data_IF_060591277142
#
_entry.id   IF_060591277142
#
_cell.length_a   1.000
_cell.length_b   1.000
_cell.length_c   1.000
_cell.angle_alpha   90.00
_cell.angle_beta   90.00
_cell.angle_gamma   90.00
#
_symmetry.space_group_name_H-M   'P 1'
#
loop_
_entity.id
_entity.type
_entity.pdbx_description
1 polymer ?
#
# COMPACT_ATOMS: atom_id res chain seq x y z
N UNK A 1 4.23 -8.81 6.58
CA UNK A 1 3.35 -9.96 5.69
C UNK A 1 4.44 -10.51 5.19
N UNK A 2 5.62 -9.96 4.54
CA UNK A 2 6.65 -10.98 4.28
C UNK A 2 7.28 -12.12 5.38
N UNK A 3 7.48 -11.09 6.35
CA UNK A 3 7.76 -11.93 7.52
C UNK A 3 7.12 -13.10 7.81
N UNK A 4 5.61 -12.78 7.94
CA UNK A 4 4.34 -13.88 8.38
C UNK A 4 4.40 -14.85 7.40
N UNK A 5 4.72 -14.81 6.03
CA UNK A 5 4.50 -15.78 4.88
C UNK A 5 5.96 -16.59 5.20
N UNK A 6 7.19 -15.95 5.50
CA UNK A 6 8.34 -16.89 5.91
C UNK A 6 8.06 -17.54 7.10
N UNK A 7 7.26 -17.40 8.22
CA UNK A 7 6.54 -17.92 9.56
C UNK A 7 6.28 -19.11 9.05
N UNK A 8 4.99 -18.86 8.24
CA UNK A 8 3.92 -19.76 7.60
C UNK A 8 4.47 -21.05 6.87
N UNK A 9 4.85 -20.61 5.88
CA UNK A 9 5.69 -21.33 5.00
C UNK A 9 6.97 -22.21 5.53
N UNK A 10 7.15 -22.05 6.70
CA UNK A 10 8.42 -22.28 7.58
C UNK A 10 9.76 -22.66 6.82
N UNK A 11 9.92 -21.41 5.91
CA UNK A 11 11.22 -20.63 4.64
C UNK A 11 12.61 -20.75 6.15
N UNK A 12 13.61 -21.89 5.84
CA UNK A 12 14.84 -21.48 6.94
C UNK A 12 15.08 -20.24 6.71
N UNK A 13 15.80 -19.29 8.11
CA UNK A 13 16.15 -18.28 7.59
C UNK A 13 17.38 -18.01 6.99
N UNK A 14 18.25 -19.15 7.51
CA UNK A 14 19.28 -19.16 5.70
C UNK A 14 18.93 -19.05 4.14
N UNK A 15 17.95 -19.68 4.04
CA UNK A 15 17.41 -19.16 2.80
C UNK A 15 16.30 -18.30 1.97
N UNK A 16 16.34 -17.55 3.08
CA UNK A 16 16.02 -16.06 3.03
C UNK A 16 16.46 -15.09 2.97
N UNK A 17 16.60 -14.03 1.83
CA UNK A 17 17.32 -12.75 1.50
C UNK A 17 16.06 -11.80 1.32
N UNK A 18 15.94 -11.19 1.98
CA UNK A 18 14.81 -9.74 2.25
C UNK A 18 15.25 -8.49 1.37
N UNK A 19 14.25 -8.43 -0.25
CA UNK A 19 14.58 -6.97 -0.45
C UNK A 19 13.89 -5.78 0.42
N UNK A 20 14.85 -4.96 0.62
CA UNK A 20 14.66 -3.97 1.68
C UNK A 20 14.36 -2.83 0.64
N UNK A 21 13.37 -1.85 0.70
CA UNK A 21 13.41 -0.62 0.34
C UNK A 21 12.60 0.68 1.42
N UNK A 22 13.05 2.03 1.19
CA UNK A 22 12.10 2.69 2.17
C UNK A 22 12.73 2.65 3.85
N UNK A 23 14.16 2.05 3.96
CA UNK A 23 14.91 2.23 5.04
C UNK A 23 14.47 1.21 6.19
N UNK A 24 13.55 0.13 6.10
CA UNK A 24 12.90 -0.94 6.13
C UNK A 24 14.15 -2.07 7.12
N UNK A 25 14.10 -2.12 8.07
CA UNK A 25 15.34 -3.51 8.77
C UNK A 25 14.43 -4.59 9.37
N UNK A 26 14.91 -5.40 9.26
CA UNK A 26 14.18 -6.70 9.81
C UNK A 26 14.38 -6.76 11.33
N UNK A 27 13.35 -7.04 12.12
CA UNK A 27 13.45 -6.82 13.85
C UNK A 27 15.21 -8.08 13.84
N UNK A 28 15.28 -7.41 14.47
CA UNK A 28 16.62 -8.19 15.56
C UNK A 28 17.93 -8.36 14.40
N UNK A 29 17.86 -8.02 13.34
CA UNK A 29 19.20 -8.35 12.62
C UNK A 29 18.99 -9.89 11.82
N UNK A 30 18.06 -10.88 12.12
CA UNK A 30 17.68 -12.50 12.11
C UNK A 30 17.69 -13.08 10.36
N UNK A 31 17.58 -11.09 9.66
CA UNK A 31 17.02 -12.30 8.08
C UNK A 31 18.29 -11.35 7.51
N UNK A 32 18.75 -11.74 6.27
CA UNK A 32 19.90 -10.98 5.31
C UNK A 32 19.11 -9.94 4.24
N UNK A 33 19.27 -8.80 4.56
CA UNK A 33 18.73 -7.78 4.15
C UNK A 33 19.37 -7.15 3.34
N UNK A 34 19.10 -6.66 1.92
CA UNK A 34 19.70 -5.78 0.97
C UNK A 34 19.29 -4.68 0.06
N UNK A 35 19.76 -3.80 0.59
CA UNK A 35 18.80 -2.73 -0.45
C UNK A 35 18.83 -3.37 -2.09
N UNK A 36 17.92 -2.96 -2.68
CA UNK A 36 17.79 -2.93 -4.28
C UNK A 36 18.33 -1.70 -4.97
N UNK A 37 19.70 -2.74 -5.61
CA UNK A 37 20.23 -0.67 -6.23
C UNK A 37 19.42 -0.23 -7.17
N UNK A 38 18.37 -1.24 -7.82
CA UNK A 38 17.81 -0.82 -9.05
C UNK A 38 16.34 -0.10 -8.55
N UNK A 39 15.57 0.91 -8.86
CA UNK A 39 14.80 2.01 -8.74
C UNK A 39 13.74 2.19 -10.08
N UNK A 40 12.45 1.59 -9.32
CA UNK A 40 11.39 2.12 -10.71
C UNK A 40 10.83 3.57 -10.30
N UNK A 41 11.06 4.11 -9.71
CA UNK A 41 10.48 5.77 -9.47
C UNK A 41 11.78 6.45 -8.37
N UNK A 42 12.11 7.75 -8.55
CA UNK A 42 12.01 8.37 -9.82
C UNK A 42 11.80 8.10 -10.80
N UNK A 43 13.24 7.42 -11.38
CA UNK A 43 14.08 6.73 -13.01
C UNK A 43 13.66 5.60 -12.64
N UNK A 44 12.86 5.11 -13.58
CA UNK A 44 13.29 3.77 -13.68
C UNK A 44 14.55 3.19 -14.80
N UNK A 45 15.49 2.28 -13.93
CA UNK A 45 16.72 1.86 -14.10
C UNK A 45 16.27 0.78 -15.81
N UNK A 46 15.26 0.60 -15.76
CA UNK A 46 14.94 -0.26 -16.92
C UNK A 46 14.28 0.41 -18.18
N UNK A 47 14.55 2.13 -17.86
CA UNK A 47 13.76 2.37 -19.04
C UNK A 47 14.76 2.14 -20.64
N UNK A 48 13.17 2.04 -21.64
CA UNK A 48 14.02 1.99 -22.97
C UNK A 48 14.54 2.89 -23.42
N UNK A 49 15.88 2.39 -23.90
CA UNK A 49 17.12 3.36 -24.47
C UNK A 49 17.53 2.98 -26.13
N UNK A 50 17.62 4.02 -27.03
CA UNK A 50 17.69 3.85 -28.47
C UNK A 50 19.06 3.03 -28.60
N UNK A 51 20.28 3.29 -27.49
CA UNK A 51 20.70 2.58 -27.60
C UNK A 51 21.26 1.10 -27.06
N UNK A 52 20.52 0.17 -27.40
CA UNK A 52 20.22 -1.12 -26.80
C UNK A 52 21.14 -1.67 -26.24
N UNK A 53 22.18 -2.06 -26.51
CA UNK A 53 23.76 -2.23 -25.84
C UNK A 53 23.73 -1.73 -24.55
N UNK A 54 23.25 -0.88 -23.83
CA UNK A 54 23.31 0.05 -22.82
C UNK A 54 22.10 -0.88 -22.07
N UNK A 55 21.31 -1.24 -22.51
CA UNK A 55 19.65 -2.00 -21.51
C UNK A 55 20.35 -3.20 -21.73
N UNK A 56 21.25 -3.66 -22.27
CA UNK A 56 21.64 -5.36 -22.45
C UNK A 56 22.43 -4.78 -21.06
N UNK A 57 23.50 -4.52 -21.10
CA UNK A 57 24.43 -4.38 -19.81
C UNK A 57 24.08 -3.90 -18.63
N UNK A 58 22.84 -3.38 -18.68
CA UNK A 58 21.86 -3.14 -17.45
C UNK A 58 21.50 -4.38 -16.77
N UNK A 59 20.83 -5.12 -17.96
CA UNK A 59 19.96 -6.84 -17.57
C UNK A 59 21.18 -7.32 -17.05
N UNK A 60 22.45 -7.50 -17.84
CA UNK A 60 23.50 -7.86 -17.40
C UNK A 60 24.22 -7.45 -15.63
N UNK A 61 23.99 -6.48 -15.84
CA UNK A 61 24.80 -5.85 -14.07
C UNK A 61 23.32 -6.09 -13.32
N UNK A 62 22.12 -6.54 -13.28
CA UNK A 62 21.06 -7.06 -12.76
C UNK A 62 21.08 -8.40 -12.83
N UNK A 63 21.24 -9.24 -13.41
CA UNK A 63 21.45 -10.90 -13.60
C UNK A 63 22.86 -11.39 -12.75
N UNK A 64 23.30 -10.60 -12.95
CA UNK A 64 25.30 -10.61 -12.03
C UNK A 64 24.85 -10.39 -10.64
N UNK A 65 23.61 -9.11 -9.95
CA UNK A 65 23.82 -8.77 -9.32
C UNK A 65 22.84 -9.95 -8.18
N UNK A 66 21.51 -9.83 -9.12
CA UNK A 66 20.69 -11.28 -8.68
C UNK A 66 21.19 -13.02 -8.38
N UNK A 67 22.17 -13.29 -8.88
CA UNK A 67 23.06 -14.54 -8.87
C UNK A 67 23.70 -14.10 -7.71
N UNK A 68 24.65 -13.11 -7.65
CA UNK A 68 25.44 -12.65 -6.29
C UNK A 68 24.28 -13.73 -5.21
N UNK A 69 23.48 -12.63 -5.19
CA UNK A 69 22.43 -12.48 -3.75
C UNK A 69 21.81 -14.33 -3.75
N UNK A 70 21.66 -14.23 -4.85
CA UNK A 70 21.33 -15.98 -4.33
C UNK A 70 22.42 -16.99 -3.99
N UNK A 71 23.28 -16.57 -4.37
CA UNK A 71 24.59 -17.78 -4.80
C UNK A 71 24.84 -18.66 -5.50
N UNK A 72 24.16 -17.91 -6.22
CA UNK A 72 24.23 -19.07 -8.07
C UNK A 72 22.84 -19.89 -7.82
N UNK A 73 22.17 -19.95 -6.62
CA UNK A 73 21.35 -21.31 -6.31
C UNK A 73 20.34 -21.00 -7.52
N UNK A 74 19.26 -21.71 -7.90
CA UNK A 74 17.66 -21.35 -7.99
C UNK A 74 17.13 -21.08 -6.82
N UNK A 75 15.80 -20.47 -7.41
CA UNK A 75 15.25 -18.79 -6.02
C UNK A 75 13.63 -19.23 -6.32
N UNK A 76 13.07 -18.83 -5.29
CA UNK A 76 11.15 -17.98 -5.49
C UNK A 76 11.41 -17.03 -4.73
N UNK A 77 10.59 -16.35 -6.19
CA UNK A 77 10.44 -14.89 -6.20
C UNK A 77 9.05 -14.43 -5.07
N UNK A 78 9.34 -14.02 -4.02
CA UNK A 78 7.77 -12.99 -3.35
C UNK A 78 7.69 -11.65 -3.60
N UNK A 79 6.94 -11.65 -3.99
CA UNK A 79 6.08 -10.04 -4.60
C UNK A 79 5.12 -9.34 -4.61
N UNK A 80 5.00 -7.78 -3.98
CA UNK A 80 3.64 -7.32 -4.13
C UNK A 80 3.05 -7.41 -5.22
N UNK A 81 3.92 -7.43 -6.38
CA UNK A 81 2.96 -7.16 -7.83
C UNK A 81 4.42 -7.32 -9.14
N UNK A 82 4.20 -7.65 -9.98
CA UNK A 82 4.56 -7.72 -11.24
C UNK A 82 4.85 -6.92 -12.16
N UNK A 83 4.34 -5.72 -11.55
CA UNK A 83 3.88 -4.09 -12.43
C UNK A 83 5.39 -3.98 -12.99
N UNK A 84 6.29 -3.80 -11.70
CA UNK A 84 7.74 -2.90 -11.81
C UNK A 84 8.74 -3.56 -13.07
N UNK A 85 9.22 -3.15 -13.91
CA UNK A 85 10.00 -3.45 -14.71
C UNK A 85 11.43 -4.33 -13.45
N UNK A 86 11.88 -4.22 -12.29
CA UNK A 86 12.39 -5.18 -11.67
C UNK A 86 11.94 -6.30 -11.64
N UNK A 87 10.65 -6.55 -10.83
CA UNK A 87 9.68 -8.08 -10.61
C UNK A 87 9.93 -8.68 -11.49
N UNK A 88 9.23 -8.18 -13.04
CA UNK A 88 9.27 -8.65 -14.42
C UNK A 88 10.28 -9.33 -14.64
N UNK A 89 11.93 -8.79 -14.34
CA UNK A 89 12.84 -9.56 -14.86
C UNK A 89 13.68 -10.60 -13.93
N UNK A 90 13.01 -10.20 -12.40
CA UNK A 90 13.19 -11.18 -11.65
C UNK A 90 12.67 -12.34 -11.76
N UNK A 91 11.14 -12.22 -12.14
CA UNK A 91 9.89 -13.55 -12.52
C UNK A 91 10.86 -14.27 -13.55
N UNK A 92 11.38 -13.45 -14.78
CA UNK A 92 11.78 -13.79 -16.14
C UNK A 92 13.52 -14.60 -15.85
N UNK A 93 14.02 -14.53 -14.57
CA UNK A 93 15.21 -14.92 -14.22
C UNK A 93 15.41 -16.42 -14.77
N UNK A 94 16.63 -17.02 -15.79
CA UNK A 94 16.40 -18.23 -15.79
C UNK A 94 16.44 -19.48 -14.55
N UNK A 95 16.98 -18.89 -13.10
CA UNK A 95 17.06 -19.28 -11.95
C UNK A 95 16.09 -19.41 -11.32
N UNK A 96 14.65 -18.15 -11.71
CA UNK A 96 13.63 -18.24 -10.64
C UNK A 96 12.82 -19.87 -11.16
N UNK A 97 12.93 -20.38 -10.23
CA UNK A 97 11.94 -21.36 -10.10
C UNK A 97 10.08 -21.10 -9.97
N UNK A 98 9.58 -19.69 -9.84
CA UNK A 98 8.69 -19.68 -9.84
C UNK A 98 8.38 -18.74 -8.87
N UNK A 99 6.78 -17.99 -8.69
CA UNK A 99 6.93 -16.62 -7.47
C UNK A 99 5.24 -16.79 -7.34
N UNK A 100 5.42 -15.98 -6.06
CA UNK A 100 4.09 -16.08 -5.19
C UNK A 100 3.73 -14.27 -5.23
N UNK A 101 3.01 -13.50 -5.04
CA UNK A 101 2.44 -12.30 -4.66
C UNK A 101 2.05 -12.31 -3.02
N UNK A 102 2.72 -11.42 -2.73
CA UNK A 102 2.39 -11.02 -1.18
C UNK A 102 1.49 -9.72 -0.95
N UNK A 103 0.41 -9.71 -0.29
CA UNK A 103 -0.71 -8.78 -0.35
C UNK A 103 0.22 -6.97 -0.02
N UNK A 104 -0.32 -6.01 -1.07
CA UNK A 104 0.32 -4.93 -0.70
C UNK A 104 -0.79 -3.98 -0.67
N UNK A 105 -1.56 -3.53 0.66
CA UNK A 105 -2.37 -2.02 0.49
C UNK A 105 -3.57 -2.47 -0.33
N UNK A 106 -4.27 -1.28 -0.88
CA UNK A 106 -5.56 -1.80 -1.73
C UNK A 106 -5.59 -2.03 -3.18
N UNK A 107 -4.20 -2.44 -3.68
CA UNK A 107 -4.05 -2.80 -4.89
C UNK A 107 -4.13 -4.40 -4.90
N UNK A 108 -4.14 -5.17 -4.14
CA UNK A 108 -4.46 -6.35 -4.48
C UNK A 108 -5.87 -6.87 -3.87
N UNK A 109 -6.55 -5.42 -3.78
CA UNK A 109 -8.15 -5.82 -4.03
C UNK A 109 -9.22 -5.12 -5.28
N UNK A 110 -7.90 -5.02 -6.08
CA UNK A 110 -8.69 -4.31 -7.48
C UNK A 110 -9.22 -5.52 -7.91
N UNK A 111 -10.17 -5.34 -8.96
CA UNK A 111 -10.76 -6.08 -9.89
C UNK A 111 -9.99 -6.12 -11.16
N UNK A 112 -9.52 -7.55 -11.53
CA UNK A 112 -9.07 -8.01 -12.72
C UNK A 112 -9.17 -6.99 -13.60
N UNK A 113 -10.07 -6.37 -13.97
CA UNK A 113 -10.32 -5.28 -15.18
C UNK A 113 -9.41 -4.11 -15.07
N UNK A 114 -8.52 -3.88 -13.62
CA UNK A 114 -7.87 -3.09 -13.31
C UNK A 114 -6.38 -3.26 -13.47
N UNK A 115 -5.91 -4.83 -13.15
CA UNK A 115 -4.80 -5.03 -13.39
C UNK A 115 -3.81 -4.64 -14.15
N UNK A 116 -4.45 -4.27 -15.41
CA UNK A 116 -3.71 -3.79 -16.30
C UNK A 116 -3.31 -2.40 -16.64
N UNK A 117 -2.15 -2.08 -17.02
CA UNK A 117 -2.06 -0.71 -17.27
C UNK A 117 -2.41 -0.70 -18.33
N UNK A 118 -3.62 -0.56 -18.97
CA UNK A 118 -3.31 -0.54 -20.57
C UNK A 118 -2.79 0.87 -21.08
N UNK A 119 -2.17 0.34 -21.88
CA UNK A 119 -1.21 1.85 -22.72
C UNK A 119 -1.74 1.22 -24.04
N UNK A 120 -1.97 2.45 -25.00
CA UNK A 120 -2.33 2.46 -26.26
C UNK A 120 -1.23 1.67 -26.90
N UNK A 121 -1.92 0.47 -27.57
CA UNK A 121 -0.76 -0.54 -28.26
C UNK A 121 -0.10 0.89 -29.14
N UNK A 122 0.99 0.27 -29.39
CA UNK A 122 2.63 0.88 -30.04
C UNK A 122 3.39 -0.58 -30.32
N UNK A 123 3.72 -0.53 -31.91
CA UNK A 123 4.23 -1.56 -32.06
C UNK A 123 5.58 -1.44 -32.51
N UNK A 124 5.94 0.02 -32.48
CA UNK A 124 7.27 0.20 -32.30
C UNK A 124 7.72 0.44 -30.96
N UNK A 125 6.80 0.11 -29.86
CA UNK A 125 6.97 0.47 -28.54
C UNK A 125 7.27 -1.42 -28.13
N UNK A 126 6.91 -2.27 -28.70
CA UNK A 126 6.75 -3.54 -28.44
C UNK A 126 8.16 -4.08 -29.05
N UNK A 127 8.15 -3.41 -30.39
CA UNK A 127 9.87 -3.90 -30.48
C UNK A 127 10.81 -3.01 -29.84
N UNK A 128 11.03 -2.18 -29.35
CA UNK A 128 11.64 -0.72 -28.83
C UNK A 128 12.30 -2.09 -27.59
N UNK A 129 11.01 -2.95 -27.04
CA UNK A 129 11.27 -3.64 -25.75
C UNK A 129 11.92 -4.70 -25.81
N UNK A 130 11.95 -5.53 -26.83
CA UNK A 130 11.95 -6.45 -27.42
C UNK A 130 13.43 -6.25 -28.00
N UNK A 131 14.33 -5.02 -28.43
CA UNK A 131 14.91 -4.64 -28.56
C UNK A 131 16.20 -4.99 -27.08
N UNK A 132 15.21 -4.18 -26.43
CA UNK A 132 16.29 -3.97 -25.08
C UNK A 132 16.53 -4.74 -24.11
N UNK A 133 15.09 -5.55 -23.91
CA UNK A 133 15.28 -6.83 -23.00
C UNK A 133 14.73 -7.82 -23.65
N UNK A 134 14.73 -8.37 -25.10
CA UNK A 134 14.07 -9.97 -25.26
C UNK A 134 12.56 -10.06 -24.78
N UNK A 135 12.29 -10.95 -24.17
CA UNK A 135 11.24 -11.74 -23.54
C UNK A 135 11.29 -11.56 -22.53
N UNK A 136 12.56 -10.80 -21.53
CA UNK A 136 12.87 -10.92 -20.07
C UNK A 136 11.62 -9.39 -19.45
N UNK A 137 11.20 -8.54 -20.42
CA UNK A 137 10.51 -7.55 -20.19
C UNK A 137 9.71 -6.77 -21.31
N UNK A 138 8.30 -6.24 -20.65
CA UNK A 138 7.05 -6.06 -21.87
C UNK A 138 7.04 -4.27 -21.69
N UNK A 139 5.99 -4.16 -22.84
CA UNK A 139 5.94 -2.47 -22.61
C UNK A 139 4.79 -2.19 -22.16
N UNK A 140 3.62 -3.56 -22.43
CA UNK A 140 2.53 -3.39 -21.15
C UNK A 140 2.67 -4.87 -20.67
N UNK A 141 2.26 -4.30 -19.06
CA UNK A 141 2.75 -4.68 -17.81
C UNK A 141 1.02 -4.66 -16.86
N UNK A 142 1.13 -6.32 -16.01
CA UNK A 142 -0.09 -5.91 -15.07
C UNK A 142 0.22 -5.92 -13.77
N UNK A 143 -0.26 -5.46 -12.62
CA UNK A 143 -0.13 -5.51 -11.40
C UNK A 143 0.23 -7.19 -10.40
N UNK A 144 -1.00 -7.78 -11.44
CA UNK A 144 -1.04 -9.31 -11.39
C UNK A 144 -1.25 -10.02 -12.54
N UNK A 145 -0.47 -10.92 -12.96
CA UNK A 145 -0.74 -11.73 -14.34
C UNK A 145 0.11 -13.31 -13.36
N UNK A 146 -0.26 -14.46 -14.07
CA UNK A 146 -0.35 -15.62 -13.94
C UNK A 146 0.58 -16.22 -15.33
N UNK A 147 0.50 -15.21 -16.48
CA UNK A 147 1.11 -15.90 -17.52
C UNK A 147 2.49 -15.31 -17.32
N UNK A 148 3.36 -15.07 -16.63
CA UNK A 148 4.83 -14.26 -16.68
C UNK A 148 5.45 -15.40 -15.95
N UNK A 149 6.07 -16.44 -16.27
CA UNK A 149 7.34 -17.33 -15.67
C UNK A 149 6.22 -17.74 -14.87
N UNK A 150 6.61 -18.69 -13.80
CA UNK A 150 5.67 -20.14 -13.25
C UNK A 150 5.10 -19.45 -12.07
N UNK A 151 3.92 -19.14 -11.94
CA UNK A 151 3.33 -18.62 -10.57
C UNK A 151 2.62 -19.84 -9.86
N UNK A 152 2.97 -19.71 -8.65
CA UNK A 152 2.71 -20.51 -7.75
C UNK A 152 1.28 -20.23 -6.36
N UNK A 153 1.41 -19.31 -6.35
CA UNK A 153 0.31 -19.06 -5.26
C UNK A 153 0.30 -17.41 -5.19
N UNK A 154 -0.55 -17.30 -4.14
CA UNK A 154 -0.86 -15.59 -3.61
C UNK A 154 -0.71 -16.17 -1.73
N UNK A 155 -0.33 -15.15 -0.65
CA UNK A 155 -0.71 -15.13 0.05
C UNK A 155 -1.68 -13.58 0.60
N UNK A 156 -2.57 -13.40 0.99
CA UNK A 156 -3.74 -12.66 1.68
C UNK A 156 -4.17 -12.47 2.87
N UNK A 157 -4.88 -10.77 3.03
CA UNK A 157 -4.88 -11.18 4.80
C UNK A 157 -6.40 -11.55 4.41
N UNK A 158 -6.89 -11.48 3.62
CA UNK A 158 -8.56 -12.43 3.13
C UNK A 158 -8.87 -12.90 2.87
N UNK A 159 -9.72 -13.46 2.13
CA UNK A 159 -10.42 -14.04 1.05
C UNK A 159 -10.68 -12.72 -0.07
N UNK A 160 -10.71 -12.01 0.02
CA UNK A 160 -10.84 -10.84 -0.68
C UNK A 160 -10.00 -9.86 -1.37
N UNK A 161 -8.95 -10.82 -1.01
CA UNK A 161 -7.09 -10.56 -1.71
C UNK A 161 -7.00 -11.36 -2.96
N UNK A 162 -6.79 -10.47 -3.75
CA UNK A 162 -6.35 -11.02 -5.12
C UNK A 162 -7.72 -12.08 -5.70
N UNK A 163 -8.53 -10.88 -6.44
CA UNK A 163 -9.84 -11.67 -6.78
C UNK A 163 -9.57 -12.52 -7.87
N UNK A 164 -9.38 -13.51 -7.81
CA UNK A 164 -9.31 -14.39 -9.06
C UNK A 164 -8.25 -15.22 -9.40
N UNK A 165 -7.39 -14.64 -8.61
CA UNK A 165 -5.94 -15.20 -8.48
C UNK A 165 -6.10 -17.00 -7.93
N UNK A 166 -5.63 -17.55 -8.29
CA UNK A 166 -5.82 -19.40 -7.88
C UNK A 166 -4.84 -19.86 -6.65
N UNK A 167 -4.70 -20.56 -5.88
CA UNK A 167 -3.74 -20.82 -4.85
C UNK A 167 -3.27 -19.96 -3.60
N UNK A 168 -4.56 -18.76 -3.12
CA UNK A 168 -4.33 -17.91 -2.63
C UNK A 168 -4.99 -18.48 -0.76
N UNK A 169 -3.64 -18.29 -0.20
CA UNK A 169 -3.07 -19.08 1.53
C UNK A 169 -3.39 -17.73 2.09
N UNK A 170 -4.64 -17.66 2.93
CA UNK A 170 -5.23 -16.59 4.00
C UNK A 170 -4.07 -16.65 5.09
N UNK A 171 -3.40 -15.39 5.38
CA UNK A 171 -2.26 -15.60 6.23
C UNK A 171 -3.10 -14.62 7.41
N UNK A 172 -3.75 -14.00 7.10
CA UNK A 172 -4.61 -13.01 8.44
C UNK A 172 -3.64 -11.08 8.55
N UNK A 173 -4.74 -11.08 9.36
CA UNK A 173 -3.90 -9.89 9.63
C UNK A 173 -2.09 -9.67 10.03
N UNK A 174 -1.06 -9.50 9.62
CA UNK A 174 0.01 -9.80 10.64
C UNK A 174 1.13 -9.00 11.33
N UNK A 175 0.05 -8.58 12.16
CA UNK A 175 0.20 -7.32 12.87
C UNK A 175 0.24 -7.58 14.85
N UNK A 176 1.13 -7.97 15.60
CA UNK A 176 1.01 -7.96 16.71
C UNK A 176 -0.17 -7.42 17.40
N UNK A 177 -0.62 -7.53 18.82
CA UNK A 177 -1.34 -7.17 19.47
C UNK A 177 -0.30 -6.32 20.52
N UNK A 178 -1.32 -5.12 20.87
CA UNK A 178 -0.52 -4.29 21.58
C UNK A 178 -1.13 -4.43 23.04
N UNK A 179 -0.41 -4.53 23.79
CA UNK A 179 -0.92 -4.30 25.24
C UNK A 179 -0.67 -2.87 25.28
N UNK A 180 -1.73 -2.09 25.22
CA UNK A 180 -1.64 -0.94 25.71
C UNK A 180 -2.62 -0.89 27.00
N UNK A 181 -2.34 0.36 28.30
CA UNK A 181 -3.19 0.60 29.24
C UNK A 181 -3.81 1.76 28.51
N UNK A 182 -3.58 2.64 27.44
CA UNK A 182 -4.11 3.51 26.60
C UNK A 182 -5.04 3.18 25.97
N UNK A 183 -6.33 3.41 26.00
CA UNK A 183 -7.73 3.12 25.87
C UNK A 183 -7.65 4.17 24.35
N UNK A 184 -8.43 3.62 23.17
CA UNK A 184 -8.62 4.06 22.18
C UNK A 184 -10.16 4.10 21.69
N UNK A 185 -10.79 5.56 21.61
CA UNK A 185 -12.32 5.59 21.69
C UNK A 185 -12.32 5.96 20.06
N UNK A 186 -11.56 6.64 19.40
CA UNK A 186 -11.56 7.32 18.17
C UNK A 186 -10.18 7.23 17.46
N UNK A 187 -10.24 7.33 16.48
CA UNK A 187 -8.92 7.98 15.43
C UNK A 187 -9.02 8.04 14.45
N UNK A 188 -8.52 9.08 14.16
CA UNK A 188 -8.41 10.16 12.59
C UNK A 188 -7.36 10.11 12.13
N UNK A 189 -7.12 9.52 10.98
CA UNK A 189 -6.08 9.31 10.30
C UNK A 189 -6.23 10.24 9.15
N UNK A 190 -5.27 11.29 8.94
CA UNK A 190 -4.88 12.58 8.13
C UNK A 190 -4.31 11.45 6.94
N UNK A 191 -4.53 12.34 5.46
CA UNK A 191 -4.40 12.06 4.15
C UNK A 191 -3.35 13.14 4.01
N UNK A 192 -2.45 12.63 3.30
CA UNK A 192 -1.20 13.95 2.88
C UNK A 192 -1.99 14.42 1.58
N UNK A 193 -2.96 13.80 0.90
CA UNK A 193 -3.76 14.15 0.09
C UNK A 193 -3.75 15.96 0.36
N UNK A 194 -4.07 16.85 1.03
CA UNK A 194 -3.66 17.79 1.46
C UNK A 194 -2.88 18.73 0.41
N UNK A 195 -1.43 17.74 0.50
CA UNK A 195 -0.48 18.12 0.05
C UNK A 195 -0.02 18.08 -1.24
N UNK A 196 -0.68 17.55 -1.71
CA UNK A 196 -0.86 16.93 -3.31
C UNK A 196 -2.50 16.90 -4.26
N UNK A 197 -2.20 16.95 -5.60
CA UNK A 197 -3.64 17.45 -5.90
C UNK A 197 -4.26 18.61 -5.95
N UNK A 198 -3.58 19.79 -5.15
CA UNK A 198 -4.10 21.50 -5.68
C UNK A 198 -5.49 21.60 -5.03
N UNK A 199 -5.83 20.99 -3.67
CA UNK A 199 -6.81 20.75 -2.72
C UNK A 199 -6.63 22.50 -2.12
N UNK A 200 -7.39 23.26 -1.52
CA UNK A 200 -7.03 24.46 -0.58
C UNK A 200 -7.37 23.98 0.83
N UNK A 201 -6.27 24.64 1.58
CA UNK A 201 -6.51 24.36 3.06
C UNK A 201 -7.61 24.25 3.72
N UNK A 202 -8.82 25.52 3.48
CA UNK A 202 -10.34 25.50 3.55
C UNK A 202 -11.20 24.34 3.14
N UNK A 203 -10.75 23.51 2.15
CA UNK A 203 -11.34 22.54 1.77
C UNK A 203 -11.10 21.35 3.04
N UNK A 204 -9.96 21.60 2.68
CA UNK A 204 -9.65 20.07 3.65
C UNK A 204 -10.53 20.16 5.23
N UNK A 205 -9.36 21.40 5.88
CA UNK A 205 -10.11 21.86 7.13
C UNK A 205 -11.87 21.72 7.55
N UNK A 206 -12.34 21.97 6.27
CA UNK A 206 -14.03 21.76 6.35
C UNK A 206 -14.27 20.01 6.31
N UNK A 207 -13.24 19.29 6.02
CA UNK A 207 -13.48 17.40 5.64
C UNK A 207 -13.78 17.61 7.24
N UNK A 208 -12.55 17.75 8.18
CA UNK A 208 -11.69 17.32 9.07
C UNK A 208 -13.21 18.52 10.33
N UNK A 209 -13.56 19.52 10.49
CA UNK A 209 -14.78 19.56 10.59
C UNK A 209 -15.49 18.72 10.71
N UNK A 210 -15.96 17.82 9.86
CA UNK A 210 -17.50 17.00 9.69
C UNK A 210 -16.87 15.77 10.49
N UNK A 211 -15.41 15.26 10.27
CA UNK A 211 -14.83 14.45 10.75
C UNK A 211 -15.19 14.59 12.12
N UNK A 212 -14.55 15.43 13.20
CA UNK A 212 -14.88 16.19 14.61
C UNK A 212 -16.07 16.12 14.99
N UNK A 213 -16.68 16.90 14.20
CA UNK A 213 -18.19 17.32 14.76
C UNK A 213 -19.02 15.77 14.92
N UNK A 214 -18.76 14.47 13.94
CA UNK A 214 -19.25 13.53 14.71
C UNK A 214 -18.31 12.75 15.35
N UNK A 215 -17.64 12.85 15.56
CA UNK A 215 -17.17 11.79 16.65
C UNK A 215 -17.56 12.55 17.80
N UNK A 216 -17.45 13.99 18.03
CA UNK A 216 -18.04 14.99 19.25
C UNK A 216 -19.71 14.34 19.81
N UNK A 217 -20.38 14.04 18.22
CA UNK A 217 -21.73 13.75 18.82
C UNK A 217 -21.97 13.01 19.36
N UNK A 218 -20.88 11.77 18.35
CA UNK A 218 -20.74 10.02 19.54
C UNK A 218 -20.27 10.10 20.73
N UNK A 219 -20.12 11.28 21.53
CA UNK A 219 -19.60 11.52 22.70
C UNK A 219 -18.22 11.01 23.11
N UNK A 220 -17.42 10.84 22.10
CA UNK A 220 -15.92 10.69 22.54
C UNK A 220 -14.80 11.70 22.61
N UNK A 221 -14.77 11.44 23.99
CA UNK A 221 -14.42 12.61 25.14
C UNK A 221 -12.31 12.30 25.09
N UNK A 222 -11.58 11.47 23.87
CA UNK A 222 -10.34 11.11 23.50
C UNK A 222 -10.38 10.69 22.22
N UNK A 223 -9.76 11.87 21.56
CA UNK A 223 -9.40 11.65 19.79
C UNK A 223 -8.31 11.60 19.79
N UNK A 224 -7.87 10.41 19.55
CA UNK A 224 -6.23 10.41 18.66
C UNK A 224 -6.58 10.87 17.47
N UNK A 225 -5.17 11.40 16.74
CA UNK A 225 -5.20 11.43 15.08
C UNK A 225 -3.92 11.57 15.03
N UNK A 226 -3.92 10.82 13.51
CA UNK A 226 -2.36 10.21 13.15
C UNK A 226 -2.15 10.74 11.72
N UNK A 227 -1.02 11.24 11.96
CA UNK A 227 -0.39 11.67 10.21
C UNK A 227 0.29 11.19 8.93
N UNK A 228 -0.15 11.10 7.94
CA UNK A 228 0.32 10.73 7.11
C UNK A 228 2.09 10.83 7.05
N UNK A 229 2.87 9.75 6.73
CA UNK A 229 4.37 10.03 6.74
C UNK A 229 5.16 10.96 5.86
N UNK A 230 4.58 11.70 4.88
CA UNK A 230 4.69 12.28 4.07
C UNK A 230 4.33 13.73 4.48
N UNK A 231 3.48 13.67 5.07
CA UNK A 231 2.78 15.20 5.08
C UNK A 231 3.70 16.14 5.39
N UNK A 232 3.27 17.94 4.63
CA UNK A 232 4.13 18.78 4.84
C UNK A 232 3.89 19.42 6.49
N UNK A 233 4.91 20.20 6.99
CA UNK A 233 5.09 20.92 8.23
C UNK A 233 3.60 22.06 8.28
N UNK A 234 3.81 22.83 7.14
CA UNK A 234 2.43 23.56 7.44
C UNK A 234 1.22 23.40 7.40
N UNK A 235 1.08 22.20 6.51
CA UNK A 235 -0.24 21.46 7.15
C UNK A 235 -0.26 20.48 8.39
N UNK A 236 0.27 19.90 8.60
CA UNK A 236 0.80 19.49 9.90
C UNK A 236 0.46 20.59 11.30
N UNK A 237 1.04 21.88 11.09
CA UNK A 237 0.91 22.99 11.72
C UNK A 237 -0.75 23.64 12.11
N UNK A 238 -1.67 23.67 11.00
CA UNK A 238 -2.73 24.30 10.34
C UNK A 238 -3.54 23.13 11.17
N UNK A 239 -3.60 22.05 10.61
CA UNK A 239 -4.52 20.65 11.33
C UNK A 239 -4.80 21.09 12.57
N UNK A 240 -3.52 20.66 13.36
CA UNK A 240 -3.23 20.51 14.54
C UNK A 240 -3.93 21.55 15.34
N UNK A 241 -3.64 22.91 14.96
CA UNK A 241 -4.31 24.52 15.43
C UNK A 241 -5.62 24.30 15.47
N UNK A 242 -6.29 23.83 14.02
CA UNK A 242 -7.81 23.70 13.65
C UNK A 242 -8.27 22.61 15.24
N UNK A 243 -8.06 21.35 14.86
CA UNK A 243 -8.38 20.07 15.55
C UNK A 243 -8.34 20.55 17.67
N UNK A 244 -6.96 21.33 17.63
CA UNK A 244 -7.46 21.77 19.23
C UNK A 244 -8.66 22.91 19.46
N UNK A 245 -8.65 23.79 18.54
CA UNK A 245 -9.58 25.08 18.46
C UNK A 245 -11.18 23.82 18.31
N UNK A 246 -11.56 23.07 17.95
CA UNK A 246 -12.65 22.36 17.67
C UNK A 246 -13.09 21.82 18.86
N UNK A 247 -11.55 20.88 19.68
CA UNK A 247 -11.88 19.90 20.84
C UNK A 247 -11.96 20.42 22.07
N UNK A 248 -11.46 21.97 22.15
CA UNK A 248 -11.05 22.72 23.30
C UNK A 248 -12.92 22.47 24.34
N UNK A 249 -11.93 22.00 25.49
CA UNK A 249 -13.37 22.04 26.61
C UNK A 249 -14.19 20.81 26.38
N UNK A 250 -14.15 19.79 25.11
CA UNK A 250 -15.12 18.76 24.77
C UNK A 250 -14.40 17.51 24.66
N UNK A 251 -12.98 17.51 24.06
CA UNK A 251 -12.66 16.28 24.32
C UNK A 251 -11.36 16.08 24.08
N UNK A 252 -10.46 15.33 24.45
CA UNK A 252 -8.98 15.43 24.56
C UNK A 252 -8.27 14.92 23.39
N UNK A 253 -6.90 15.51 22.67
CA UNK A 253 -6.84 15.37 21.59
C UNK A 253 -5.31 15.28 21.57
N UNK A 254 -5.07 13.65 21.31
CA UNK A 254 -3.59 13.41 21.28
C UNK A 254 -3.18 12.90 19.87
N UNK A 255 -1.90 12.93 19.63
CA UNK A 255 -1.17 12.91 18.20
C UNK A 255 -0.24 11.99 18.53
N UNK A 256 -0.34 10.60 17.65
CA UNK A 256 0.18 9.48 17.48
C UNK A 256 1.30 9.25 16.92
N UNK A 257 2.37 8.69 17.13
CA UNK A 257 3.70 9.02 16.53
C UNK A 257 3.87 8.30 15.78
N UNK A 258 5.01 8.38 15.00
CA UNK A 258 5.30 8.21 13.58
C UNK A 258 5.03 6.39 13.59
N UNK A 259 5.46 5.27 14.79
CA UNK A 259 5.74 4.54 14.71
C UNK A 259 4.35 3.35 15.14
N UNK A 260 3.55 4.20 15.58
CA UNK A 260 2.01 3.60 16.20
C UNK A 260 1.30 3.09 15.08
N UNK A 261 1.42 1.86 15.20
CA UNK A 261 0.72 1.08 14.02
C UNK A 261 -1.00 1.07 13.97
N UNK A 262 -1.88 1.70 13.46
CA UNK A 262 -3.38 1.93 13.31
C UNK A 262 -3.99 0.28 12.83
N UNK A 263 -3.13 -0.55 12.32
CA UNK A 263 -3.60 -1.86 12.25
C UNK A 263 -2.78 -2.47 13.52
N UNK A 264 -2.33 -2.41 14.25
CA UNK A 264 -2.27 -2.89 15.14
C UNK A 264 -3.30 -2.58 16.56
N UNK A 265 -3.56 -1.10 17.02
CA UNK A 265 -4.77 -0.79 17.69
C UNK A 265 -5.79 -1.02 17.33
N UNK A 266 -5.88 -1.42 15.95
CA UNK A 266 -7.57 -2.06 15.30
C UNK A 266 -7.71 -3.34 16.00
N UNK A 267 -6.79 -3.76 15.44
CA UNK A 267 -6.72 -5.25 15.91
C UNK A 267 -7.02 -5.52 17.36
N UNK A 268 -5.87 -4.89 18.26
CA UNK A 268 -6.26 -4.99 19.66
C UNK A 268 -7.75 -4.56 20.59
N UNK A 269 -8.25 -3.28 20.04
CA UNK A 269 -9.06 -2.07 20.97
C UNK A 269 -10.42 -1.61 19.94
N UNK A 270 -10.09 -1.98 18.47
CA UNK A 270 -11.38 -1.65 17.36
C UNK A 270 -11.69 -0.34 18.20
N UNK A 271 -11.14 0.78 17.85
CA UNK A 271 -11.72 1.90 17.95
C UNK A 271 -12.37 2.33 17.02
N UNK A 272 -13.13 3.28 16.76
CA UNK A 272 -13.72 3.86 15.52
C UNK A 272 -12.69 4.72 15.01
N UNK A 273 -12.74 4.21 13.57
CA UNK A 273 -11.40 4.84 12.45
C UNK A 273 -12.00 6.07 11.97
N UNK A 274 -11.63 7.69 11.87
CA UNK A 274 -12.01 7.84 10.62
C UNK A 274 -10.80 8.03 9.47
N UNK A 275 -11.23 7.83 8.16
CA UNK A 275 -10.27 8.16 7.15
C UNK A 275 -11.03 9.26 5.96
N UNK A 276 -10.48 9.79 4.66
CA UNK A 276 -10.62 9.54 3.49
C UNK A 276 -10.99 8.23 2.76
N UNK A 277 -9.88 8.04 2.23
CA UNK A 277 -9.44 7.25 0.96
C UNK A 277 -7.85 6.20 1.74
N UNK A 278 -8.11 4.55 2.57
CA UNK A 278 -6.87 4.56 2.84
C UNK A 278 -7.31 3.36 3.15
N UNK A 279 -5.98 2.41 2.92
CA UNK A 279 -5.40 1.15 3.19
C UNK A 279 -5.80 0.72 4.82
N UNK A 280 -5.53 2.09 5.30
CA UNK A 280 -5.64 1.57 6.82
C UNK A 280 -6.76 1.47 6.95
N UNK A 281 -7.63 2.49 6.71
CA UNK A 281 -9.27 2.09 6.83
C UNK A 281 -9.57 0.32 6.32
N UNK A 282 -9.36 0.36 5.30
CA UNK A 282 -9.62 -1.27 5.08
C UNK A 282 -9.20 -2.45 5.93
N UNK A 283 -7.38 -2.25 6.36
CA UNK A 283 -7.38 -2.95 7.04
C UNK A 283 -7.55 -2.90 9.04
N UNK A 284 -7.84 -1.71 8.97
CA UNK A 284 -9.16 -1.42 10.31
C UNK A 284 -10.21 -2.35 10.45
N UNK A 285 -11.08 -2.37 8.88
CA UNK A 285 -12.26 -3.07 9.17
C UNK A 285 -11.93 -4.48 8.81
N UNK A 286 -11.16 -5.15 8.46
CA UNK A 286 -10.71 -6.61 8.58
C UNK A 286 -10.38 -6.72 10.17
N UNK A 287 -9.75 -6.08 10.54
CA UNK A 287 -9.79 -5.99 12.70
C UNK A 287 -10.74 -6.06 13.86
N UNK A 288 -12.18 -5.48 12.63
CA UNK A 288 -13.43 -5.74 13.52
C UNK A 288 -13.68 -3.84 13.68
N UNK A 289 -12.82 -2.94 13.51
CA UNK A 289 -13.35 -1.75 14.00
C UNK A 289 -13.95 -1.31 13.24
N UNK A 290 -15.27 -0.43 13.19
CA UNK A 290 -15.96 0.59 12.89
C UNK A 290 -15.27 1.47 12.04
N UNK A 291 -15.64 1.54 10.71
CA UNK A 291 -14.74 2.20 9.89
C UNK A 291 -16.19 3.71 9.35
N UNK A 292 -15.55 4.80 9.58
CA UNK A 292 -16.11 6.15 8.78
C UNK A 292 -15.27 6.88 8.32
N UNK A 293 -16.12 7.46 6.77
CA UNK A 293 -15.33 7.42 5.77
C UNK A 293 -16.10 9.28 5.18
N UNK A 294 -15.23 9.91 5.03
CA UNK A 294 -15.80 11.32 4.26
C UNK A 294 -15.11 10.93 2.69
N UNK A 295 -15.23 10.22 2.07
CA UNK A 295 -14.92 9.73 0.79
C UNK A 295 -16.06 10.39 -0.22
N UNK A 296 -17.70 10.34 0.21
CA UNK A 296 -18.38 10.57 -0.43
C UNK A 296 -18.47 12.25 -0.76
N UNK A 297 -17.84 13.04 0.50
CA UNK A 297 -17.74 14.41 0.65
C UNK A 297 -16.43 14.95 -0.25
N UNK A 298 -15.61 14.47 -0.48
CA UNK A 298 -14.44 14.77 -0.99
C UNK A 298 -14.95 14.43 -2.51
N UNK A 299 -15.93 13.24 -2.97
CA UNK A 299 -16.28 13.36 -4.43
C UNK A 299 -17.04 14.22 -4.80
N UNK A 300 -18.17 14.88 -3.55
CA UNK A 300 -18.89 16.01 -4.17
C UNK A 300 -17.78 17.20 -4.30
N UNK A 301 -16.91 17.76 -3.51
CA UNK A 301 -16.20 18.90 -3.50
C UNK A 301 -14.97 19.06 -4.78
N UNK A 302 -14.07 17.57 -5.44
CA UNK A 302 -13.23 17.65 -6.18
C UNK A 302 -13.44 16.21 -6.68
N UNK A 303 -14.24 16.64 -7.82
CA UNK A 303 -13.76 15.19 -8.73
C UNK A 303 -12.84 14.51 -9.37
N UNK A 304 -11.37 14.86 -9.10
CA UNK A 304 -10.56 13.73 -9.09
C UNK A 304 -10.87 12.59 -7.89
N UNK A 305 -11.64 12.62 -6.83
CA UNK A 305 -11.70 11.81 -6.10
C UNK A 305 -12.42 10.03 -6.12
N UNK A 306 -13.41 10.91 -7.53
CA UNK A 306 -14.35 9.77 -8.16
C UNK A 306 -13.55 8.67 -8.52
N UNK A 307 -12.68 9.00 -9.19
CA UNK A 307 -11.24 7.90 -9.75
C UNK A 307 -10.75 7.06 -8.48
N UNK A 308 -10.49 7.75 -7.18
CA UNK A 308 -9.73 6.76 -6.09
C UNK A 308 -10.87 5.42 -5.73
N UNK A 309 -12.16 5.88 -6.26
CA UNK A 309 -13.12 5.07 -5.38
C UNK A 309 -12.83 3.59 -6.33
N UNK A 310 -12.85 3.80 -7.50
CA UNK A 310 -12.50 2.39 -8.13
C UNK A 310 -11.46 1.72 -8.18
N UNK A 311 -10.71 1.95 -7.39
CA UNK A 311 -9.31 1.51 -6.84
C UNK A 311 -9.57 0.72 -5.05
N UNK A 312 -11.19 1.00 -4.76
CA UNK A 312 -11.31 0.88 -3.25
C UNK A 312 -12.00 -0.71 -3.59
N UNK A 313 -11.95 -1.56 -2.89
CA UNK A 313 -12.91 -3.20 -3.33
C UNK A 313 -14.49 -2.86 -2.79
N UNK A 314 -15.30 -3.41 -3.59
CA UNK A 314 -16.85 -3.33 -3.07
C UNK A 314 -17.09 -3.92 -1.77
N UNK A 315 -16.54 -4.97 -1.69
CA UNK A 315 -16.87 -5.52 -0.29
C UNK A 315 -16.86 -4.41 0.70
N UNK A 316 -15.17 -3.23 0.97
CA UNK A 316 -15.00 -2.28 1.76
C UNK A 316 -15.81 -1.49 1.70
N UNK A 317 -16.08 -1.16 0.43
CA UNK A 317 -17.47 0.19 -0.11
C UNK A 317 -19.18 0.18 0.80
N UNK A 318 -18.85 -1.31 0.35
CA UNK A 318 -20.56 -1.68 0.85
C UNK A 318 -20.28 -1.49 2.48
N UNK A 319 -18.88 -1.76 3.61
CA UNK A 319 -19.08 -2.03 5.10
C UNK A 319 -18.50 -0.62 5.48
N UNK A 320 -18.06 0.33 4.80
CA UNK A 320 -17.96 2.07 5.52
C UNK A 320 -18.85 2.69 5.53
N UNK A 321 -18.95 3.06 6.70
CA UNK A 321 -20.29 4.25 7.24
C UNK A 321 -19.92 6.19 6.64
N UNK A 322 -20.20 6.13 5.68
CA UNK A 322 -20.32 7.81 4.82
C UNK A 322 -20.59 8.57 5.84
N UNK A 323 -20.07 9.65 6.06
CA UNK A 323 -20.47 11.12 6.30
C UNK A 323 -20.96 11.98 5.05
N UNK A 324 -21.89 12.37 5.53
CA UNK A 324 -22.16 13.54 4.63
C UNK A 324 -22.74 14.88 5.27
N UNK A 325 -22.68 15.50 4.19
CA UNK A 325 -22.74 17.72 4.64
C UNK A 325 -23.79 17.28 5.75
N UNK A 326 -23.82 18.29 6.66
CA UNK A 326 -25.19 18.60 7.31
C UNK A 326 -26.44 19.00 6.36
N UNK A 327 -27.51 18.37 6.07
CA UNK A 327 -28.26 19.66 5.18
C UNK A 327 -28.39 20.61 5.63
N UNK A 328 -28.74 21.79 4.52
CA UNK A 328 -28.75 23.17 5.41
C UNK A 328 -30.04 23.21 5.42
N UNK A 329 -30.64 23.30 6.69
CA UNK A 329 -32.22 23.31 7.69
C UNK A 329 -32.24 24.80 7.48
#
# INVERSE_FOLDING_TARGET
MALEVIRIEKIPVEAVTLLISRNFLPPDGTYHAISLPFSHYPIDSFAVQIAFWKSWNKVREFDQWLEQITHQQPFTLYAAHAYSSIFHLMVTHPMCQGYYYIEEGLVAYRPPADWDVKKPFNPLRSVLYYLNFSQRNRSNRSFFTTQLGRYLGAFGVSQHSFPTLTNLQIVGLPFPKIESEEKYQCVIVHDNIYDHHGLTPTTYLRWIDVIVTDALKRGFTSIHQKFHPAQGQASLQAIEAFMQQKVAGKASLHTLGASDSIEQISLSQRPVIYVCISSVGLYAHLAGSEVVSIYKICCQDQPIFQDFGRLLPSFYLENVTYLSYPSQN
#
